data_IF_473443058485
#
_entry.id   IF_473443058485
#
_cell.length_a   1.000
_cell.length_b   1.000
_cell.length_c   1.000
_cell.angle_alpha   90.00
_cell.angle_beta   90.00
_cell.angle_gamma   90.00
#
_symmetry.space_group_name_H-M   'P 1'
#
loop_
_entity.id
_entity.type
_entity.pdbx_description
1 polymer ?
#
# COMPACT_ATOMS: atom_id res chain seq x y z
N UNK A 1 -9.42 33.00 12.60
CA UNK A 1 -10.15 32.65 12.11
C UNK A 1 -8.67 30.90 11.85
N UNK A 2 -8.85 29.76 12.06
CA UNK A 2 -8.12 29.11 11.88
C UNK A 2 -8.26 27.96 10.94
N UNK A 3 -7.82 27.66 9.99
CA UNK A 3 -8.61 26.87 8.86
C UNK A 3 -7.52 25.62 8.81
N UNK A 4 -8.25 24.36 8.84
CA UNK A 4 -7.72 23.35 8.00
C UNK A 4 -7.87 23.17 7.23
N UNK A 5 -7.27 22.63 6.03
CA UNK A 5 -6.90 22.28 5.03
C UNK A 5 -6.74 20.79 5.29
N UNK A 6 -7.57 19.68 4.75
CA UNK A 6 -7.89 18.39 4.68
C UNK A 6 -7.47 17.77 3.02
N UNK A 7 -7.25 16.71 2.76
CA UNK A 7 -6.75 15.86 1.50
C UNK A 7 -8.12 15.55 0.67
N UNK A 8 -9.16 15.59 2.00
CA UNK A 8 -10.71 14.36 1.13
C UNK A 8 -11.79 15.22 2.24
N UNK A 9 -12.80 15.03 1.95
CA UNK A 9 -13.77 15.45 2.58
C UNK A 9 -14.27 14.60 3.78
N UNK A 10 -13.79 13.28 3.51
CA UNK A 10 -13.90 11.88 5.32
C UNK A 10 -12.91 12.06 5.87
N UNK A 11 -11.91 12.63 5.80
CA UNK A 11 -11.05 13.35 6.88
C UNK A 11 -11.30 14.91 7.36
N UNK A 12 -12.00 15.55 6.54
CA UNK A 12 -12.47 17.03 6.76
C UNK A 12 -13.42 16.66 8.01
N UNK A 13 -14.61 15.84 7.58
CA UNK A 13 -15.58 15.35 8.46
C UNK A 13 -15.04 14.73 9.90
N UNK A 14 -14.18 13.99 10.00
CA UNK A 14 -13.51 13.88 11.27
C UNK A 14 -13.03 14.79 11.90
N UNK A 15 -12.31 15.87 11.40
CA UNK A 15 -11.27 16.78 11.84
C UNK A 15 -12.22 17.63 12.58
N UNK A 16 -13.58 17.68 11.86
CA UNK A 16 -14.66 19.11 12.42
C UNK A 16 -15.70 17.81 13.76
N UNK A 17 -16.02 16.83 13.54
CA UNK A 17 -16.03 15.97 14.52
C UNK A 17 -15.51 16.41 15.87
N UNK A 18 -14.31 16.21 15.44
CA UNK A 18 -13.10 16.37 16.63
C UNK A 18 -12.97 17.91 17.36
N UNK A 19 -13.15 18.46 16.15
CA UNK A 19 -13.61 19.82 16.70
C UNK A 19 -14.87 20.70 17.66
N UNK A 20 -16.09 19.12 18.17
CA UNK A 20 -16.81 19.28 18.55
C UNK A 20 -17.76 19.48 17.69
N UNK A 21 -17.72 20.09 16.57
CA UNK A 21 -18.63 20.47 15.41
C UNK A 21 -19.29 19.65 15.03
N UNK A 22 -21.05 20.01 14.33
CA UNK A 22 -21.92 18.94 13.87
C UNK A 22 -22.26 18.91 12.39
N UNK A 23 -21.27 17.75 11.59
CA UNK A 23 -21.53 17.92 10.17
C UNK A 23 -22.60 18.27 9.53
N UNK A 24 -23.90 17.76 10.43
CA UNK A 24 -25.10 17.64 9.89
C UNK A 24 -25.49 19.03 9.75
N UNK A 25 -25.57 19.84 10.77
CA UNK A 25 -26.00 21.31 10.92
C UNK A 25 -25.01 22.44 10.29
N UNK A 26 -23.57 22.35 10.31
CA UNK A 26 -22.97 23.21 10.58
C UNK A 26 -22.12 23.14 8.80
N UNK A 27 -22.25 22.23 8.08
CA UNK A 27 -22.06 22.18 6.10
C UNK A 27 -22.42 23.31 5.85
N UNK A 28 -21.69 24.31 5.13
CA UNK A 28 -21.70 24.90 4.05
C UNK A 28 -21.02 24.27 2.60
N UNK A 29 -21.18 25.21 1.39
CA UNK A 29 -20.49 25.15 0.45
C UNK A 29 -18.96 24.64 0.63
N UNK A 30 -18.20 23.70 0.47
CA UNK A 30 -16.70 23.03 0.65
C UNK A 30 -16.17 23.33 1.80
N UNK A 31 -16.68 23.92 2.78
CA UNK A 31 -16.26 23.85 4.10
C UNK A 31 -17.49 23.79 4.97
N UNK A 32 -16.98 23.45 6.66
CA UNK A 32 -17.58 23.29 7.61
C UNK A 32 -16.72 24.65 8.54
N UNK A 33 -17.79 25.16 9.62
CA UNK A 33 -17.75 25.96 10.46
C UNK A 33 -17.91 25.85 11.85
N UNK A 34 -17.10 25.84 12.75
CA UNK A 34 -17.47 25.93 14.28
C UNK A 34 -16.71 27.34 14.92
N UNK A 35 -17.10 27.63 15.48
CA UNK A 35 -16.99 29.00 16.39
C UNK A 35 -15.83 29.96 15.29
N UNK A 36 -14.26 29.56 15.82
CA UNK A 36 -13.52 30.41 15.01
C UNK A 36 -12.99 29.04 14.06
N UNK A 37 -13.27 28.24 14.26
CA UNK A 37 -11.99 26.99 13.24
C UNK A 37 -13.16 27.38 11.77
N UNK A 38 -12.68 26.69 10.53
CA UNK A 38 -13.07 26.03 9.43
C UNK A 38 -12.56 25.09 8.99
N UNK A 39 -12.82 24.09 8.71
CA UNK A 39 -13.06 23.10 8.38
C UNK A 39 -12.77 23.08 6.71
N UNK A 40 -11.89 22.78 5.31
CA UNK A 40 -12.03 22.37 4.25
C UNK A 40 -11.16 21.44 3.53
N UNK A 41 -11.67 21.09 2.39
CA UNK A 41 -11.29 19.94 2.12
C UNK A 41 -10.31 20.08 0.56
N UNK A 42 -9.78 19.29 -0.10
CA UNK A 42 -8.98 18.65 -1.40
C UNK A 42 -9.73 17.52 -2.16
N UNK A 43 -9.46 16.97 -2.94
CA UNK A 43 -10.22 15.34 -3.62
C UNK A 43 -8.97 15.17 -4.30
N UNK A 44 -8.20 14.67 -3.93
CA UNK A 44 -6.49 14.56 -4.61
C UNK A 44 -6.41 16.31 -4.92
N UNK A 45 -5.09 16.07 -5.73
CA UNK A 45 -4.42 16.87 -6.58
C UNK A 45 -5.59 18.13 -7.00
N UNK A 46 -5.43 19.34 -6.42
CA UNK A 46 -6.31 20.74 -6.88
C UNK A 46 -5.34 21.33 -7.78
N UNK A 47 -3.74 21.32 -7.80
CA UNK A 47 -3.14 21.75 -8.84
C UNK A 47 -2.63 20.02 -9.75
N UNK A 48 -2.43 21.18 -10.69
CA UNK A 48 -1.09 19.94 -11.98
C UNK A 48 -0.18 20.39 -12.44
N UNK A 49 0.75 19.90 -12.44
CA UNK A 49 2.00 20.62 -13.10
C UNK A 49 1.48 20.88 -14.39
N UNK A 50 2.32 22.10 -15.12
CA UNK A 50 2.25 22.43 -16.49
C UNK A 50 3.21 21.44 -17.23
N UNK A 51 2.19 21.36 -18.42
CA UNK A 51 2.55 20.28 -19.60
C UNK A 51 3.86 21.17 -20.32
N UNK A 52 4.57 20.47 -20.79
CA UNK A 52 5.23 21.34 -21.80
C UNK A 52 4.65 22.12 -23.06
N UNK A 53 3.36 22.02 -23.28
CA UNK A 53 2.76 22.89 -24.47
C UNK A 53 2.00 24.36 -23.59
N UNK A 54 1.99 24.19 -22.07
CA UNK A 54 1.61 25.03 -21.38
C UNK A 54 2.61 26.41 -21.35
N UNK A 55 4.07 25.74 -21.32
CA UNK A 55 5.54 26.72 -21.10
C UNK A 55 5.79 26.84 -22.51
N UNK A 56 5.86 26.60 -23.50
CA UNK A 56 5.64 26.72 -25.07
C UNK A 56 4.73 26.23 -25.93
N UNK A 57 3.75 26.80 -26.49
CA UNK A 57 3.09 26.11 -27.58
C UNK A 57 3.64 25.44 -28.55
N UNK A 58 4.89 25.06 -28.91
CA UNK A 58 5.81 24.62 -29.85
C UNK A 58 5.50 23.20 -29.69
N UNK A 59 5.51 22.87 -28.15
CA UNK A 59 5.56 21.28 -27.63
C UNK A 59 4.25 20.65 -27.53
N UNK A 60 3.38 21.43 -28.28
CA UNK A 60 2.19 20.55 -28.47
C UNK A 60 2.09 19.31 -29.92
N UNK A 61 3.03 19.71 -30.53
CA UNK A 61 3.71 19.02 -31.60
C UNK A 61 4.56 18.63 -31.06
N UNK A 62 4.53 17.09 -31.05
CA UNK A 62 5.79 16.04 -30.80
C UNK A 62 6.63 16.13 -31.82
N UNK A 63 7.83 16.29 -31.49
CA UNK A 63 9.19 16.87 -32.32
C UNK A 63 10.33 16.11 -31.77
N UNK A 64 11.07 15.01 -32.66
CA UNK A 64 12.43 14.68 -31.74
C UNK A 64 13.15 15.66 -31.70
N UNK A 65 13.48 16.59 -32.02
CA UNK A 65 14.51 17.40 -32.09
C UNK A 65 14.10 18.87 -31.15
N UNK A 66 13.26 18.25 -30.63
CA UNK A 66 12.62 19.30 -29.36
C UNK A 66 13.08 18.36 -27.57
N UNK A 67 13.42 17.57 -28.19
CA UNK A 67 13.87 16.09 -26.84
C UNK A 67 15.30 16.28 -26.49
N UNK A 68 16.00 16.03 -25.19
CA UNK A 68 14.74 16.23 -24.41
C UNK A 68 13.78 18.09 -23.91
N UNK A 69 12.63 17.70 -23.24
CA UNK A 69 12.54 18.77 -23.34
C UNK A 69 12.53 18.85 -21.67
N UNK A 70 13.72 20.35 -21.00
CA UNK A 70 14.06 20.96 -20.01
C UNK A 70 12.64 20.49 -18.68
N UNK A 71 13.11 20.16 -17.66
CA UNK A 71 12.36 20.74 -16.67
C UNK A 71 12.60 21.85 -15.84
N UNK A 72 11.42 22.48 -15.74
CA UNK A 72 11.60 23.92 -15.48
C UNK A 72 11.30 23.98 -14.05
N UNK A 73 12.27 24.83 -13.60
CA UNK A 73 12.42 25.17 -12.31
C UNK A 73 12.50 26.85 -11.44
N UNK A 74 11.93 27.46 -10.46
CA UNK A 74 10.81 26.67 -9.92
C UNK A 74 9.60 26.06 -11.46
N UNK A 75 8.68 24.86 -10.79
CA UNK A 75 7.57 24.35 -11.49
C UNK A 75 6.79 25.28 -11.35
N UNK A 76 5.77 25.45 -12.56
CA UNK A 76 4.63 26.07 -12.24
C UNK A 76 3.26 25.48 -12.12
N UNK A 77 2.22 25.74 -12.04
CA UNK A 77 0.73 24.43 -11.56
C UNK A 77 -0.21 25.71 -12.58
N UNK A 78 -1.27 24.40 -13.33
CA UNK A 78 -2.66 24.73 -13.38
C UNK A 78 -3.72 24.38 -12.35
N UNK A 79 -4.35 25.26 -12.14
CA UNK A 79 -5.67 24.74 -11.26
C UNK A 79 -6.71 23.53 -12.17
N UNK A 80 -6.77 22.39 -11.29
CA UNK A 80 -7.43 21.15 -11.97
C UNK A 80 -8.82 21.98 -12.67
N UNK A 81 -9.32 21.26 -13.76
CA UNK A 81 -10.24 21.93 -14.79
C UNK A 81 -11.67 21.86 -13.95
N UNK A 82 -11.56 20.11 -12.99
CA UNK A 82 -12.86 19.65 -12.34
C UNK A 82 -12.71 20.12 -10.77
N UNK A 83 -11.49 20.25 -10.61
CA UNK A 83 -11.10 21.46 -9.21
C UNK A 83 -11.42 22.57 -8.80
N UNK A 84 -11.68 23.45 -10.14
CA UNK A 84 -11.70 24.47 -9.67
C UNK A 84 -12.55 25.31 -8.93
N UNK A 85 -14.05 25.25 -8.89
CA UNK A 85 -14.84 25.09 -7.65
C UNK A 85 -14.15 25.62 -5.96
N UNK A 86 -13.33 23.83 -5.94
CA UNK A 86 -13.37 23.85 -4.63
C UNK A 86 -12.15 24.59 -4.49
N UNK A 87 -10.75 24.92 -5.70
CA UNK A 87 -9.68 25.63 -5.32
C UNK A 87 -10.24 26.63 -4.64
N UNK A 88 -10.79 27.57 -5.61
CA UNK A 88 -11.90 28.92 -5.08
C UNK A 88 -11.89 29.18 -4.17
N UNK A 89 -12.76 28.16 -3.49
CA UNK A 89 -13.10 28.09 -2.09
C UNK A 89 -11.90 28.14 -1.30
N UNK A 90 -10.50 27.24 -1.09
CA UNK A 90 -9.97 27.11 -0.58
C UNK A 90 -8.91 28.44 -0.47
N UNK A 91 -8.86 28.98 -1.72
CA UNK A 91 -7.93 30.34 -1.92
C UNK A 91 -8.86 31.73 -1.10
N UNK A 92 -9.94 31.60 -1.21
CA UNK A 92 -11.20 32.82 -0.39
C UNK A 92 -10.19 32.35 1.01
N UNK A 93 -10.66 31.43 1.80
CA UNK A 93 -10.47 30.68 3.34
C UNK A 93 -9.13 30.97 3.52
N UNK A 94 -8.13 30.62 2.43
CA UNK A 94 -6.71 31.12 3.21
C UNK A 94 -6.44 32.68 3.06
N UNK A 95 -7.11 33.39 2.34
CA UNK A 95 -6.79 34.77 2.15
C UNK A 95 -7.48 35.33 3.49
N UNK A 96 -8.72 34.84 4.44
CA UNK A 96 -9.27 34.92 5.29
C UNK A 96 -8.52 34.78 6.72
N UNK A 97 -8.17 33.59 6.77
CA UNK A 97 -6.85 32.96 7.69
C UNK A 97 -6.14 34.09 8.14
N UNK A 98 -6.29 33.44 9.67
CA UNK A 98 -5.36 34.03 10.74
C UNK A 98 -4.30 32.63 10.73
N UNK A 99 -4.08 31.59 11.12
CA UNK A 99 -3.49 30.71 10.88
C UNK A 99 -3.73 29.60 10.12
N UNK A 100 -3.07 28.85 9.71
CA UNK A 100 -3.68 27.11 9.10
C UNK A 100 -3.02 26.00 9.38
N UNK A 101 -3.92 24.94 9.14
CA UNK A 101 -3.65 23.16 9.67
C UNK A 101 -4.06 22.69 8.56
N UNK A 102 -2.27 22.02 7.91
CA UNK A 102 -2.41 21.07 7.19
C UNK A 102 -2.40 19.95 7.52
N UNK A 103 -3.51 19.28 7.15
CA UNK A 103 -4.25 18.51 7.41
C UNK A 103 -4.24 16.83 6.37
N UNK A 104 -3.15 16.88 4.86
CA UNK A 104 -3.06 16.19 4.16
C UNK A 104 -2.71 14.94 4.98
N UNK A 105 -3.02 13.41 4.32
CA UNK A 105 -2.75 11.94 4.67
C UNK A 105 -0.92 12.27 4.64
N UNK A 106 -0.70 11.65 6.35
CA UNK A 106 0.74 11.61 6.84
C UNK A 106 1.66 10.47 5.80
N UNK A 107 1.44 10.91 4.82
CA UNK A 107 2.71 10.66 3.57
C UNK A 107 3.78 11.37 3.11
N UNK A 108 4.64 11.27 2.23
CA UNK A 108 5.54 12.39 1.65
C UNK A 108 4.10 13.15 0.50
N UNK A 109 3.16 12.35 -0.11
CA UNK A 109 1.94 12.87 -1.18
C UNK A 109 1.07 13.92 -0.59
N UNK A 110 0.78 13.08 0.33
CA UNK A 110 -0.54 14.24 1.40
C UNK A 110 0.21 15.83 1.87
N UNK A 111 1.69 15.51 2.43
CA UNK A 111 2.16 16.21 2.01
C UNK A 111 2.61 17.57 1.44
N UNK A 112 2.76 17.45 0.21
CA UNK A 112 2.90 18.01 -1.19
C UNK A 112 0.93 18.53 -1.34
N UNK A 113 0.43 17.71 -1.51
CA UNK A 113 -1.12 18.16 -1.89
C UNK A 113 -1.68 19.25 -1.45
N UNK A 114 -0.98 19.05 -0.23
CA UNK A 114 -1.63 21.03 0.67
C UNK A 114 -0.57 21.41 0.66
N UNK A 115 0.44 21.90 0.58
CA UNK A 115 1.70 22.67 0.43
C UNK A 115 1.65 23.44 -0.69
N UNK A 116 1.21 22.85 -1.90
CA UNK A 116 1.63 22.92 -3.00
C UNK A 116 0.21 24.42 -3.41
N UNK A 117 -0.44 23.99 -2.66
CA UNK A 117 -1.79 24.70 -2.65
C UNK A 117 -1.09 25.61 -1.52
N UNK A 118 -0.87 25.98 -0.68
CA UNK A 118 -0.07 27.41 -0.06
C UNK A 118 0.56 27.94 -0.89
N UNK A 119 2.00 27.14 -1.59
CA UNK A 119 2.65 27.85 -2.26
C UNK A 119 2.54 28.52 -3.24
N UNK A 120 1.03 28.08 -3.70
CA UNK A 120 0.77 28.64 -4.90
C UNK A 120 -0.32 29.74 -4.67
N UNK A 121 -0.86 30.13 -3.91
CA UNK A 121 -1.98 31.13 -2.81
C UNK A 121 -0.76 31.68 -2.34
N UNK A 122 0.88 31.83 -2.41
CA UNK A 122 1.79 32.38 -1.73
C UNK A 122 1.16 33.00 -0.01
N UNK A 123 0.99 31.78 0.40
CA UNK A 123 0.75 31.77 2.10
C UNK A 123 1.94 32.21 2.80
N UNK A 124 1.98 33.05 3.72
CA UNK A 124 2.74 33.41 4.89
C UNK A 124 2.50 33.73 6.02
N UNK A 125 1.17 32.87 6.20
CA UNK A 125 0.78 32.56 7.62
C UNK A 125 0.90 31.58 8.23
N UNK A 126 1.36 31.45 9.85
CA UNK A 126 1.64 30.20 10.34
C UNK A 126 0.80 29.12 9.79
N UNK A 127 2.00 27.91 9.76
CA UNK A 127 0.76 26.99 9.52
C UNK A 127 1.36 25.24 10.44
N UNK A 128 0.26 24.64 11.01
CA UNK A 128 0.52 23.82 11.84
C UNK A 128 0.40 22.52 10.90
N UNK A 129 1.00 21.33 10.97
CA UNK A 129 0.34 19.92 10.86
C UNK A 129 -0.10 19.05 11.57
N UNK A 130 -1.15 18.21 11.22
CA UNK A 130 -2.25 17.66 11.76
C UNK A 130 -2.06 16.44 11.00
N UNK A 131 -1.98 15.38 11.91
CA UNK A 131 -1.47 13.52 11.40
C UNK A 131 -2.66 13.05 11.89
N UNK A 132 -3.67 12.75 11.11
CA UNK A 132 -4.25 11.21 11.43
C UNK A 132 -3.90 10.27 10.36
N UNK A 133 -4.15 9.08 11.40
CA UNK A 133 -4.15 7.84 10.87
C UNK A 133 -5.41 7.10 11.69
N UNK A 134 -6.23 7.69 12.46
CA UNK A 134 -7.22 6.63 12.45
C UNK A 134 -8.23 7.90 12.47
N UNK A 135 -9.31 7.46 11.87
CA UNK A 135 -10.65 8.64 11.91
C UNK A 135 -11.50 8.76 13.06
N UNK A 136 -11.91 8.23 13.83
CA UNK A 136 -12.37 7.90 14.98
C UNK A 136 -12.21 9.18 16.03
N UNK A 137 -13.06 9.61 16.32
CA UNK A 137 -13.27 10.70 17.55
C UNK A 137 -11.93 11.16 18.43
N UNK A 138 -11.59 9.83 19.13
CA UNK A 138 -10.65 9.91 20.08
C UNK A 138 -9.00 9.99 19.39
N UNK A 139 -8.70 9.52 18.53
CA UNK A 139 -7.39 9.66 18.13
C UNK A 139 -7.78 10.61 17.03
N UNK A 140 -8.41 11.21 15.95
CA UNK A 140 -8.59 12.94 16.06
C UNK A 140 -8.61 13.86 17.14
N UNK A 141 -8.99 13.45 18.22
CA UNK A 141 -8.59 14.51 19.21
C UNK A 141 -7.49 14.88 19.38
N UNK A 142 -6.81 13.61 20.05
CA UNK A 142 -5.36 13.56 20.51
C UNK A 142 -4.67 14.08 19.41
N UNK A 143 -4.29 13.74 17.98
CA UNK A 143 -3.72 14.33 16.99
C UNK A 143 -4.24 15.83 17.03
N UNK A 144 -5.35 16.26 16.91
CA UNK A 144 -5.27 17.97 17.36
C UNK A 144 -4.66 18.18 18.38
N UNK A 145 -4.47 17.65 19.67
CA UNK A 145 -3.71 18.10 20.78
C UNK A 145 -2.33 18.03 20.77
N UNK A 146 -1.84 17.20 19.73
CA UNK A 146 -0.55 17.08 19.28
C UNK A 146 0.57 17.59 18.02
N UNK A 147 -0.45 18.41 17.31
CA UNK A 147 0.18 19.21 16.61
C UNK A 147 1.51 19.81 16.44
N UNK A 148 1.87 19.56 15.25
CA UNK A 148 3.19 20.19 15.21
C UNK A 148 3.53 21.29 13.54
N UNK A 149 4.70 22.16 14.20
CA UNK A 149 5.13 22.89 13.01
C UNK A 149 5.29 22.33 11.62
N UNK A 150 4.46 23.04 10.46
CA UNK A 150 4.87 22.17 8.84
C UNK A 150 5.98 22.30 8.42
N UNK A 151 7.08 23.14 8.90
CA UNK A 151 8.23 23.21 8.43
C UNK A 151 9.28 21.98 8.54
N UNK A 152 8.83 21.33 9.81
CA UNK A 152 9.47 19.73 9.92
C UNK A 152 9.25 19.07 8.86
N UNK A 153 7.95 18.85 8.00
CA UNK A 153 7.57 18.40 6.83
C UNK A 153 7.90 18.82 5.65
N UNK A 154 8.70 19.69 5.35
CA UNK A 154 9.29 20.56 3.98
C UNK A 154 10.05 19.66 3.49
N UNK A 155 10.74 18.53 4.04
CA UNK A 155 11.19 17.72 3.39
C UNK A 155 11.00 16.03 2.65
N UNK A 156 9.56 16.20 3.32
CA UNK A 156 8.66 15.67 2.62
C UNK A 156 7.87 15.62 1.75
N UNK A 157 7.63 17.09 1.51
CA UNK A 157 7.33 18.00 0.50
C UNK A 157 7.86 18.01 -0.69
N UNK A 158 9.38 18.40 -0.27
CA UNK A 158 10.29 18.32 -1.68
C UNK A 158 10.68 17.27 -2.03
N UNK A 159 10.33 15.72 -1.12
CA UNK A 159 10.76 14.35 -1.80
C UNK A 159 9.45 14.37 -2.95
N UNK A 160 8.46 14.47 -2.24
CA UNK A 160 7.17 14.08 -3.53
C UNK A 160 7.42 14.95 -4.59
N UNK A 161 7.70 16.44 -4.58
CA UNK A 161 8.03 17.05 -5.38
C UNK A 161 8.59 17.13 -6.67
N UNK A 162 10.48 16.38 -5.97
CA UNK A 162 11.13 15.80 -6.44
C UNK A 162 10.76 14.28 -7.31
N UNK A 163 9.80 13.90 -6.69
CA UNK A 163 9.13 12.67 -7.45
C UNK A 163 8.53 13.35 -8.93
N UNK A 164 7.61 13.77 -8.52
CA UNK A 164 6.66 14.43 -9.46
C UNK A 164 7.40 14.81 -10.78
N UNK A 165 8.38 15.74 -10.30
CA UNK A 165 8.87 16.35 -11.65
C UNK A 165 9.76 15.11 -12.41
N UNK A 166 10.54 14.48 -11.56
CA UNK A 166 11.29 13.38 -11.96
C UNK A 166 10.42 12.54 -13.02
N UNK A 167 9.53 11.57 -12.36
CA UNK A 167 8.75 10.90 -13.08
C UNK A 167 7.70 11.63 -14.30
N UNK A 168 7.17 13.24 -14.30
CA UNK A 168 7.14 13.82 -15.42
C UNK A 168 8.15 14.30 -16.84
N UNK A 169 9.62 14.26 -16.45
CA UNK A 169 10.48 14.70 -17.34
C UNK A 169 10.84 13.19 -17.86
N UNK A 170 10.79 12.39 -16.98
CA UNK A 170 10.96 10.68 -17.82
C UNK A 170 10.18 10.35 -18.71
N UNK A 171 8.88 10.65 -17.82
CA UNK A 171 7.95 9.97 -18.52
C UNK A 171 7.56 10.62 -20.31
N UNK A 172 7.67 12.19 -20.20
CA UNK A 172 7.03 12.58 -21.53
C UNK A 172 8.47 12.90 -22.15
N UNK A 173 9.99 12.77 -21.93
CA UNK A 173 10.36 12.30 -23.14
C UNK A 173 10.71 11.04 -23.82
N UNK A 174 10.68 10.00 -22.38
CA UNK A 174 10.85 8.82 -23.42
C UNK A 174 9.31 8.18 -24.08
N UNK A 175 8.66 8.66 -23.43
CA UNK A 175 7.44 8.68 -24.36
C UNK A 175 7.15 9.47 -25.62
N UNK A 176 7.36 10.66 -25.53
CA UNK A 176 7.66 11.26 -27.12
C UNK A 176 8.61 10.73 -27.91
N UNK A 177 10.28 10.34 -27.73
CA UNK A 177 11.03 10.14 -28.29
C UNK A 177 10.89 8.77 -28.87
N UNK A 178 10.12 7.60 -28.04
CA UNK A 178 9.81 5.96 -28.24
C UNK A 178 8.65 6.45 -29.22
N UNK A 179 7.30 7.27 -28.66
CA UNK A 179 6.73 7.39 -30.04
C UNK A 179 6.74 7.57 -31.25
N UNK A 180 7.60 8.56 -31.27
CA UNK A 180 8.37 9.09 -32.61
C UNK A 180 9.31 7.64 -33.43
N UNK A 181 9.46 7.23 -32.80
CA UNK A 181 10.44 6.59 -33.53
C UNK A 181 9.75 5.01 -33.67
N UNK A 182 8.47 4.78 -32.72
CA UNK A 182 7.31 4.10 -33.65
C UNK A 182 6.63 4.30 -34.72
N UNK A 183 6.04 5.67 -34.41
CA UNK A 183 5.65 5.73 -35.78
C UNK A 183 6.31 6.03 -37.07
N UNK A 184 7.61 6.40 -37.22
CA UNK A 184 8.62 6.31 -38.19
C UNK A 184 8.51 4.55 -38.64
N UNK A 185 8.44 3.30 -37.92
CA UNK A 185 7.89 2.08 -38.37
C UNK A 185 6.86 1.80 -38.79
N UNK A 186 5.70 2.88 -38.90
CA UNK A 186 4.04 2.19 -38.72
C UNK A 186 3.69 2.18 -37.98
N UNK A 187 4.04 2.30 -36.86
CA UNK A 187 3.24 2.23 -35.27
C UNK A 187 2.24 3.37 -34.84
N UNK A 188 0.85 3.13 -34.81
CA UNK A 188 -0.14 4.15 -35.09
C UNK A 188 -0.80 4.72 -33.78
N UNK A 189 -0.30 3.71 -32.35
CA UNK A 189 -0.34 3.96 -31.28
C UNK A 189 0.60 5.03 -30.78
N UNK A 190 0.65 5.00 -29.24
CA UNK A 190 1.40 5.49 -28.07
C UNK A 190 2.27 4.73 -27.29
N UNK A 191 3.78 5.06 -27.50
CA UNK A 191 4.49 4.43 -26.54
C UNK A 191 5.20 4.52 -25.53
N UNK A 192 4.05 4.30 -24.21
CA UNK A 192 4.15 4.60 -23.15
C UNK A 192 5.51 3.99 -22.52
N UNK A 193 5.91 4.82 -22.09
CA UNK A 193 7.87 5.04 -20.92
C UNK A 193 7.47 5.44 -19.69
N UNK A 194 7.88 4.65 -18.69
CA UNK A 194 7.76 5.67 -17.53
C UNK A 194 8.89 4.71 -16.37
N UNK A 195 9.54 5.30 -15.45
CA UNK A 195 9.94 5.07 -14.81
C UNK A 195 9.55 3.46 -13.57
N UNK A 196 8.18 3.50 -13.49
CA UNK A 196 7.48 2.31 -12.88
C UNK A 196 6.83 1.49 -13.96
N UNK A 197 6.42 1.66 -15.00
CA UNK A 197 5.41 1.05 -16.02
C UNK A 197 6.25 0.65 -16.49
N UNK A 198 7.37 0.63 -17.28
CA UNK A 198 8.45 -0.19 -17.78
C UNK A 198 9.46 -0.82 -16.78
N UNK A 199 9.65 -1.13 -15.95
CA UNK A 199 10.40 -1.63 -15.01
C UNK A 199 9.31 -3.20 -15.04
N UNK A 200 8.09 -2.59 -14.62
CA UNK A 200 7.16 -3.69 -14.39
C UNK A 200 6.60 -4.57 -15.47
N UNK A 201 6.84 -3.81 -16.99
CA UNK A 201 6.76 -4.45 -18.03
C UNK A 201 7.89 -5.29 -18.54
N UNK A 202 9.12 -4.72 -17.97
CA UNK A 202 10.54 -5.40 -17.95
C UNK A 202 10.57 -6.65 -17.44
N UNK A 203 10.06 -6.61 -16.13
CA UNK A 203 9.62 -7.79 -15.01
C UNK A 203 9.05 -8.80 -15.75
N UNK A 204 7.77 -8.86 -16.52
CA UNK A 204 7.22 -9.44 -17.06
C UNK A 204 7.60 -9.98 -18.57
N UNK A 205 8.51 -9.43 -19.07
CA UNK A 205 9.20 -9.55 -20.21
C UNK A 205 10.46 -10.61 -20.04
N UNK A 206 10.84 -10.36 -18.90
CA UNK A 206 12.07 -11.34 -18.40
C UNK A 206 11.90 -12.97 -18.29
N UNK A 207 10.43 -12.70 -17.54
CA UNK A 207 9.87 -14.12 -17.06
C UNK A 207 9.02 -14.48 -18.47
N UNK A 208 8.99 -14.36 -19.34
CA UNK A 208 7.96 -14.50 -20.66
C UNK A 208 9.03 -15.31 -20.90
N UNK A 209 10.31 -14.15 -21.52
CA UNK A 209 11.74 -14.91 -22.24
C UNK A 209 12.63 -16.16 -21.51
N UNK A 210 12.55 -15.97 -20.16
CA UNK A 210 13.39 -17.66 -19.45
C UNK A 210 12.10 -18.47 -19.55
N UNK A 211 10.81 -18.31 -19.87
CA UNK A 211 9.76 -19.42 -20.17
C UNK A 211 9.82 -20.09 -21.36
N UNK A 212 9.95 -18.84 -22.56
CA UNK A 212 9.89 -19.57 -24.00
C UNK A 212 11.43 -19.98 -24.42
N UNK A 213 12.68 -19.66 -23.59
CA UNK A 213 13.97 -20.39 -23.75
C UNK A 213 14.27 -21.81 -22.71
N UNK A 214 12.91 -22.01 -21.62
CA UNK A 214 13.43 -22.90 -21.24
C UNK A 214 13.44 -24.16 -21.81
N UNK A 215 14.22 -24.91 -21.99
CA UNK A 215 14.15 -26.44 -22.37
C UNK A 215 13.92 -27.46 -21.73
N UNK A 216 13.00 -28.53 -21.80
CA UNK A 216 13.39 -29.61 -20.56
C UNK A 216 13.64 -30.76 -20.60
N UNK A 217 13.84 -31.00 -19.41
CA UNK A 217 15.02 -32.29 -19.76
C UNK A 217 14.82 -32.93 -18.07
N UNK A 218 15.05 -34.25 -18.20
CA UNK A 218 14.23 -35.51 -17.18
C UNK A 218 15.09 -35.75 -16.03
N UNK A 219 14.57 -36.11 -15.20
CA UNK A 219 15.42 -36.18 -14.17
C UNK A 219 14.67 -37.31 -13.23
N UNK A 220 15.22 -38.22 -12.46
CA UNK A 220 14.42 -39.40 -11.80
C UNK A 220 14.54 -39.11 -10.57
N UNK A 221 13.60 -39.37 -9.89
CA UNK A 221 12.95 -39.81 -8.62
C UNK A 221 12.68 -41.31 -7.86
N UNK A 222 13.85 -41.53 -7.57
CA UNK A 222 13.53 -43.07 -6.40
C UNK A 222 13.10 -43.03 -5.51
N UNK A 223 11.77 -43.54 -5.08
CA UNK A 223 11.27 -43.74 -3.91
C UNK A 223 11.20 -45.16 -3.67
N UNK A 224 11.39 -45.80 -2.38
CA UNK A 224 11.18 -46.52 -1.37
C UNK A 224 10.17 -46.82 -0.61
N UNK A 225 9.16 -47.70 -0.71
CA UNK A 225 8.13 -48.14 0.42
C UNK A 225 8.94 -49.32 1.58
N UNK A 226 8.74 -48.69 2.80
CA UNK A 226 9.21 -49.28 3.85
C UNK A 226 8.21 -49.32 4.56
N UNK A 227 8.34 -51.05 4.87
CA UNK A 227 7.60 -51.64 6.26
C UNK A 227 8.55 -52.06 7.15
N UNK A 228 7.96 -50.77 8.18
CA UNK A 228 8.49 -51.02 9.71
C UNK A 228 7.34 -50.97 10.89
N UNK A 229 7.55 -51.93 11.51
CA UNK A 229 6.24 -52.09 12.68
C UNK A 229 4.76 -52.13 12.21
N UNK A 230 5.11 -52.53 11.15
CA UNK A 230 3.39 -52.26 10.57
C UNK A 230 2.72 -50.53 10.19
N UNK A 231 3.74 -49.55 9.89
CA UNK A 231 3.22 -48.82 9.52
C UNK A 231 4.35 -48.79 8.05
N UNK A 232 3.47 -48.23 6.98
CA UNK A 232 4.17 -47.49 5.75
C UNK A 232 5.03 -46.43 5.65
N UNK A 233 6.31 -46.17 5.15
CA UNK A 233 7.12 -45.13 5.25
C UNK A 233 7.44 -44.82 3.59
N UNK A 234 7.28 -44.12 3.54
CA UNK A 234 8.28 -43.16 1.73
C UNK A 234 9.71 -43.02 2.18
N UNK A 235 10.63 -43.58 1.83
CA UNK A 235 11.75 -42.67 1.91
C UNK A 235 12.58 -42.36 0.29
N UNK A 236 12.80 -41.76 -0.28
CA UNK A 236 13.89 -41.02 -1.23
C UNK A 236 15.09 -40.67 -1.10
N UNK A 237 15.42 -41.44 -1.85
CA UNK A 237 16.92 -42.09 -2.44
C UNK A 237 17.87 -40.31 -2.55
N UNK A 238 18.68 -40.40 -1.82
CA UNK A 238 19.42 -39.39 -1.98
C UNK A 238 20.84 -39.70 -2.84
N UNK A 239 21.20 -38.89 -3.98
CA UNK A 239 21.61 -38.79 -4.90
C UNK A 239 23.10 -38.62 -4.69
N UNK A 240 23.93 -39.79 -4.63
CA UNK A 240 25.43 -40.17 -4.28
C UNK A 240 26.48 -39.21 -5.26
N UNK A 241 27.73 -39.22 -4.74
CA UNK A 241 28.77 -38.32 -5.76
C UNK A 241 28.82 -39.14 -7.18
N UNK A 242 28.84 -40.88 -7.13
CA UNK A 242 29.31 -41.41 -8.55
C UNK A 242 27.78 -41.50 -9.03
N UNK A 243 26.97 -40.50 -8.66
CA UNK A 243 25.77 -40.63 -10.04
C UNK A 243 25.83 -39.84 -10.55
N UNK A 244 25.07 -39.35 -12.15
CA UNK A 244 24.86 -39.42 -13.11
C UNK A 244 23.83 -38.27 -12.49
N UNK A 245 24.20 -36.97 -12.80
CA UNK A 245 23.38 -36.00 -12.18
C UNK A 245 22.99 -34.29 -12.56
N UNK A 246 22.12 -33.68 -12.45
CA UNK A 246 22.36 -32.42 -12.58
C UNK A 246 23.07 -31.69 -12.00
N UNK A 247 23.10 -30.11 -12.12
CA UNK A 247 23.55 -28.79 -11.52
C UNK A 247 22.39 -29.17 -10.13
N UNK A 248 21.44 -29.72 -9.80
CA UNK A 248 20.45 -29.59 -8.88
C UNK A 248 20.68 -30.60 -8.23
N UNK A 249 21.73 -32.08 -7.92
CA UNK A 249 22.02 -32.99 -7.38
C UNK A 249 20.68 -33.92 -7.75
N UNK A 250 20.23 -33.65 -8.92
CA UNK A 250 18.76 -34.34 -9.46
C UNK A 250 19.04 -35.71 -10.23
N UNK A 251 19.12 -36.96 -9.99
CA UNK A 251 19.61 -38.15 -11.22
C UNK A 251 18.58 -38.03 -12.28
N UNK A 252 19.81 -37.98 -12.89
CA UNK A 252 19.53 -37.84 -14.67
C UNK A 252 19.87 -38.98 -15.90
N UNK A 253 20.18 -39.80 -15.27
CA UNK A 253 20.16 -41.42 -16.14
C UNK A 253 19.09 -42.26 -15.59
N UNK A 254 17.91 -42.98 -16.45
CA UNK A 254 17.29 -43.72 -16.11
C UNK A 254 18.03 -45.20 -16.10
N UNK A 255 18.97 -45.43 -16.41
CA UNK A 255 19.66 -46.67 -16.45
C UNK A 255 20.18 -46.99 -14.73
N UNK A 256 20.57 -46.15 -14.17
CA UNK A 256 20.80 -45.45 -12.75
C UNK A 256 19.64 -45.85 -11.72
N UNK A 257 18.91 -45.34 -12.32
CA UNK A 257 17.95 -45.20 -11.37
C UNK A 257 16.38 -46.55 -11.49
N UNK A 258 17.20 -47.22 -12.54
CA UNK A 258 16.15 -48.85 -12.78
C UNK A 258 17.86 -49.70 -11.83
N UNK A 259 18.92 -49.41 -11.97
CA UNK A 259 19.86 -50.36 -10.89
C UNK A 259 20.00 -50.06 -9.79
N UNK A 260 19.14 -48.76 -9.09
CA UNK A 260 18.98 -48.48 -7.64
C UNK A 260 17.46 -48.94 -7.10
N UNK A 261 17.14 -49.54 -8.04
CA UNK A 261 15.34 -50.09 -7.30
C UNK A 261 16.05 -51.14 -7.35
N UNK A 262 16.46 -51.80 -8.73
CA UNK A 262 16.77 -53.41 -8.36
C UNK A 262 17.61 -53.98 -7.39
N UNK A 263 18.58 -53.10 -6.73
CA UNK A 263 19.48 -53.20 -5.66
C UNK A 263 19.30 -53.19 -4.58
N UNK A 264 17.88 -52.62 -4.26
CA UNK A 264 17.41 -52.29 -2.58
C UNK A 264 15.73 -53.05 -2.66
N UNK A 265 15.60 -53.32 -3.73
CA UNK A 265 14.21 -54.13 -3.82
C UNK A 265 14.31 -55.38 -3.22
N UNK A 266 13.25 -55.38 -2.47
CA UNK A 266 13.13 -56.81 -0.88
C UNK A 266 14.34 -56.93 -0.38
N UNK A 267 15.52 -55.84 -0.51
CA UNK A 267 16.23 -55.91 0.78
C UNK A 267 15.85 -55.57 2.54
N UNK A 268 16.80 -55.38 3.43
CA UNK A 268 15.87 -55.00 4.54
C UNK A 268 16.31 -53.56 4.54
N UNK A 269 15.57 -52.63 5.13
CA UNK A 269 16.21 -51.21 5.62
C UNK A 269 16.82 -50.79 7.06
N UNK A 270 18.30 -50.26 7.34
CA UNK A 270 18.38 -50.05 8.46
C UNK A 270 18.61 -48.57 8.34
N UNK A 271 17.91 -47.90 9.72
CA UNK A 271 17.94 -46.70 10.31
C UNK A 271 18.89 -46.59 11.01
N UNK A 272 19.96 -45.49 10.10
CA UNK A 272 20.97 -45.18 10.48
C UNK A 272 21.28 -44.30 11.25
N UNK A 273 19.98 -43.00 11.37
CA UNK A 273 19.94 -41.81 12.45
C UNK A 273 18.31 -41.88 12.38
N UNK A 274 17.88 -41.20 13.70
CA UNK A 274 16.31 -40.44 14.26
C UNK A 274 16.84 -39.23 14.66
N UNK A 275 16.21 -38.22 14.26
CA UNK A 275 16.27 -37.08 14.55
C UNK A 275 14.64 -36.06 14.74
N UNK A 276 14.54 -36.09 16.09
CA UNK A 276 13.18 -35.39 16.47
C UNK A 276 13.37 -33.76 16.50
N UNK A 277 12.96 -33.22 15.92
CA UNK A 277 13.71 -31.64 16.10
C UNK A 277 12.31 -30.76 16.29
N UNK A 278 12.12 -30.33 17.77
CA UNK A 278 11.07 -29.08 17.79
C UNK A 278 11.11 -27.63 17.24
N UNK A 279 10.24 -27.56 16.73
CA UNK A 279 10.01 -26.79 15.13
C UNK A 279 9.50 -25.66 15.89
N UNK A 280 9.39 -24.45 15.83
CA UNK A 280 8.89 -23.53 16.68
C UNK A 280 8.41 -22.17 15.33
N UNK A 281 7.27 -22.11 15.23
CA UNK A 281 7.19 -21.25 13.75
C UNK A 281 6.16 -20.22 14.58
N UNK A 282 7.18 -18.69 14.58
CA UNK A 282 6.14 -17.58 15.23
C UNK A 282 4.94 -17.42 14.24
N UNK A 283 4.23 -16.59 14.54
CA UNK A 283 3.05 -15.91 14.22
C UNK A 283 3.61 -14.79 12.65
N UNK A 284 2.89 -14.89 11.90
CA UNK A 284 3.55 -13.31 10.73
C UNK A 284 3.03 -11.97 11.53
N UNK A 285 4.09 -11.07 10.58
CA UNK A 285 3.59 -10.12 10.99
C UNK A 285 2.29 -9.39 10.58
N UNK A 286 2.17 -8.47 11.11
CA UNK A 286 0.31 -7.37 10.54
C UNK A 286 0.93 -7.22 9.09
N UNK A 287 -0.62 -6.86 8.58
CA UNK A 287 -0.65 -6.55 7.22
C UNK A 287 -0.17 -5.29 6.84
N UNK A 288 0.21 -5.15 5.99
CA UNK A 288 0.67 -3.50 4.45
C UNK A 288 -0.32 -3.86 3.63
N UNK A 289 -0.24 -3.08 2.78
CA UNK A 289 -1.27 -2.49 1.75
C UNK A 289 -0.85 -3.87 0.54
N UNK A 290 0.40 -4.27 0.22
CA UNK A 290 1.07 -5.14 -0.53
C UNK A 290 1.08 -6.69 -0.39
N UNK A 291 1.47 -6.62 0.96
CA UNK A 291 1.07 -7.94 1.76
C UNK A 291 -0.43 -8.79 1.67
N UNK A 292 -1.08 -7.51 1.86
CA UNK A 292 -2.60 -7.48 2.44
C UNK A 292 -3.07 -8.28 0.43
N UNK A 293 -2.98 -7.12 -0.34
CA UNK A 293 -3.40 -7.23 -1.46
C UNK A 293 -2.75 -8.94 -2.49
N UNK A 294 -1.35 -9.15 -1.89
CA UNK A 294 -0.78 -10.67 -1.84
C UNK A 294 -2.17 -11.97 -1.84
N UNK A 295 -2.27 -11.69 -0.65
CA UNK A 295 -3.08 -12.43 0.36
C UNK A 295 -4.43 -12.62 -0.16
N UNK A 296 -5.48 -11.55 -1.18
CA UNK A 296 -6.11 -11.31 -1.09
C UNK A 296 -6.35 -12.15 -2.65
N UNK A 297 -5.44 -11.51 -3.72
CA UNK A 297 -5.07 -12.65 -4.89
C UNK A 297 -5.23 -13.77 -4.61
N UNK A 298 -4.37 -14.55 -3.86
CA UNK A 298 -3.98 -15.68 -3.74
C UNK A 298 -5.33 -16.58 -3.46
N UNK A 299 -6.40 -15.66 -1.89
CA UNK A 299 -7.46 -16.60 -1.62
C UNK A 299 -8.48 -16.03 -2.26
N UNK A 300 -8.67 -14.62 -2.77
CA UNK A 300 -10.22 -14.67 -3.31
C UNK A 300 -9.87 -14.07 -4.83
N UNK A 301 -9.04 -14.37 -5.60
CA UNK A 301 -8.80 -13.82 -6.79
C UNK A 301 -8.75 -12.37 -7.04
N UNK A 302 -8.60 -11.46 -6.38
CA UNK A 302 -9.40 -10.06 -6.20
C UNK A 302 -7.92 -9.19 -6.86
N UNK A 303 -8.13 -8.14 -7.98
CA UNK A 303 -7.31 -7.23 -8.03
C UNK A 303 -7.14 -6.46 -7.21
N UNK A 304 -5.34 -5.91 -6.96
CA UNK A 304 -4.81 -4.91 -6.05
C UNK A 304 -5.43 -3.76 -6.00
N UNK A 305 -6.52 -3.34 -7.00
CA UNK A 305 -7.15 -1.99 -6.73
C UNK A 305 -8.80 -2.58 -6.11
N UNK A 306 -8.77 -3.61 -6.06
CA UNK A 306 -10.37 -3.92 -5.60
C UNK A 306 -10.14 -4.21 -3.85
N UNK A 307 -8.84 -4.70 -3.58
CA UNK A 307 -8.59 -4.89 -2.17
C UNK A 307 -8.40 -3.48 -1.62
N UNK A 308 -7.92 -2.40 -2.25
CA UNK A 308 -7.51 -1.32 -1.84
C UNK A 308 -8.98 -0.71 -1.62
N UNK A 309 -9.78 -0.36 -2.85
CA UNK A 309 -11.08 0.07 -2.83
C UNK A 309 -12.12 -0.40 -1.72
N UNK A 310 -12.25 -1.84 -1.48
CA UNK A 310 -12.58 -2.26 -0.32
C UNK A 310 -11.77 -1.91 1.10
N UNK A 311 -10.76 -1.46 1.35
CA UNK A 311 -9.81 -1.47 2.65
C UNK A 311 -10.41 0.02 2.39
N UNK A 312 -10.43 1.09 1.75
CA UNK A 312 -10.71 2.55 1.64
C UNK A 312 -12.16 2.89 2.08
N UNK A 313 -12.86 1.97 1.93
CA UNK A 313 -14.34 1.88 2.54
C UNK A 313 -14.62 1.33 3.59
N UNK A 314 -13.69 0.33 4.44
CA UNK A 314 -13.04 -0.09 5.77
C UNK A 314 -12.86 0.82 6.55
N UNK A 315 -11.76 1.53 5.93
CA UNK A 315 -11.07 2.96 6.51
C UNK A 315 -11.79 4.20 6.59
N UNK A 316 -12.70 4.41 5.75
CA UNK A 316 -13.41 6.26 5.88
C UNK A 316 -14.29 5.72 5.88
N UNK A 317 -15.44 4.90 5.90
CA UNK A 317 -16.88 4.85 5.61
C UNK A 317 -17.34 4.28 6.95
N UNK A 318 -15.95 3.44 7.29
CA UNK A 318 -16.99 2.32 8.45
C UNK A 318 -16.18 3.04 9.99
N UNK A 319 -14.91 2.98 9.40
CA UNK A 319 -13.97 3.63 10.42
C UNK A 319 -13.58 2.24 11.13
N UNK A 320 -13.07 0.82 10.77
CA UNK A 320 -13.07 -0.21 11.20
C UNK A 320 -11.76 -0.66 11.17
N UNK A 321 -10.74 -0.17 10.36
CA UNK A 321 -9.56 -0.64 9.73
C UNK A 321 -8.74 1.15 10.30
N UNK A 322 -7.53 1.02 10.50
CA UNK A 322 -5.96 1.84 10.80
C UNK A 322 -6.16 2.25 8.60
N UNK A 323 -5.01 3.40 8.26
CA UNK A 323 -5.17 4.06 7.67
C UNK A 323 -4.40 2.55 6.79
N UNK A 324 -5.03 2.53 5.24
CA UNK A 324 -4.92 1.61 4.65
C UNK A 324 -3.90 1.39 3.25
N UNK A 325 -3.22 2.53 3.24
CA UNK A 325 -1.72 2.42 2.27
C UNK A 325 -0.49 2.55 2.84
N UNK A 326 -0.67 2.25 4.00
CA UNK A 326 0.95 2.14 4.81
C UNK A 326 1.74 0.84 4.30
N UNK A 327 2.88 1.04 4.00
CA UNK A 327 3.99 0.15 3.60
C UNK A 327 4.25 -0.65 5.08
N UNK A 328 4.20 0.09 6.26
CA UNK A 328 4.54 -0.64 7.48
C UNK A 328 3.91 -1.44 8.28
N UNK A 329 4.93 -2.72 8.62
CA UNK A 329 3.93 -3.57 9.71
C UNK A 329 4.38 -3.75 10.94
N UNK A 330 5.15 -2.61 11.26
CA UNK A 330 5.08 -2.75 12.95
C UNK A 330 3.92 -1.45 13.48
N UNK A 331 4.02 -1.81 14.68
CA UNK A 331 2.65 -1.24 15.45
C UNK A 331 3.55 -0.66 16.95
N UNK A 332 2.98 0.73 17.45
CA UNK A 332 3.45 1.14 18.63
C UNK A 332 2.96 0.53 19.99
N UNK A 333 3.52 1.40 21.27
CA UNK A 333 3.34 0.39 22.43
C UNK A 333 1.88 0.65 22.90
N UNK A 334 1.13 1.70 22.24
CA UNK A 334 -0.31 2.09 22.70
C UNK A 334 -1.03 1.15 21.86
N UNK A 335 -0.87 0.78 21.10
CA UNK A 335 -1.81 -0.24 20.31
C UNK A 335 -1.40 -1.94 20.96
N UNK A 336 -0.35 -2.16 21.91
CA UNK A 336 0.15 -3.17 22.54
C UNK A 336 -1.27 -3.17 23.95
N UNK A 337 -1.32 -1.79 24.39
CA UNK A 337 -2.12 -1.36 25.12
C UNK A 337 -3.78 -1.56 25.32
N UNK A 338 -4.10 -1.18 24.15
CA UNK A 338 -5.37 -1.40 23.29
C UNK A 338 -5.95 -2.41 22.66
N UNK A 339 -4.55 -3.63 22.95
CA UNK A 339 -4.83 -5.16 22.11
C UNK A 339 -6.02 -5.77 22.85
N UNK A 340 -6.08 -5.49 24.11
CA UNK A 340 -7.89 -6.05 24.64
C UNK A 340 -8.86 -5.24 23.80
N UNK A 341 -9.00 -4.08 23.96
CA UNK A 341 -10.19 -3.49 23.45
C UNK A 341 -10.34 -3.69 22.02
N UNK A 342 -9.48 -3.99 21.51
CA UNK A 342 -9.10 -4.35 19.55
C UNK A 342 -10.25 -5.65 19.43
N UNK A 343 -9.37 -6.52 20.02
CA UNK A 343 -9.96 -8.04 20.55
C UNK A 343 -11.57 -7.68 20.72
N UNK A 344 -11.72 -7.36 21.45
CA UNK A 344 -13.14 -7.54 21.82
C UNK A 344 -14.30 -6.62 20.60
N UNK A 345 -13.35 -5.61 20.32
CA UNK A 345 -13.97 -4.91 18.89
C UNK A 345 -14.08 -6.23 17.76
N UNK A 346 -13.06 -6.71 17.34
CA UNK A 346 -12.66 -7.70 16.25
C UNK A 346 -14.21 -9.17 16.88
N UNK A 347 -13.76 -9.65 17.96
CA UNK A 347 -15.33 -10.42 18.40
C UNK A 347 -16.69 -9.96 18.54
N UNK A 348 -17.03 -8.94 18.31
CA UNK A 348 -17.98 -8.01 18.21
C UNK A 348 -18.79 -7.88 16.78
N UNK A 349 -18.02 -7.82 15.76
CA UNK A 349 -17.23 -7.73 14.43
C UNK A 349 -17.77 -8.71 13.74
N UNK A 350 -17.10 -9.48 14.30
CA UNK A 350 -16.97 -11.21 13.44
C UNK A 350 -16.61 -12.13 14.41
N UNK A 351 -18.41 -12.34 14.59
CA UNK A 351 -18.98 -13.09 16.06
C UNK A 351 -17.99 -14.51 16.15
N UNK A 352 -17.53 -15.75 14.76
CA UNK A 352 -16.83 -16.11 14.60
C UNK A 352 -15.84 -16.36 15.09
N UNK A 353 -14.86 -15.51 15.64
CA UNK A 353 -13.53 -15.25 16.37
C UNK A 353 -13.98 -14.79 17.39
N UNK A 354 -15.02 -14.64 18.14
CA UNK A 354 -15.49 -14.22 19.71
C UNK A 354 -14.51 -15.24 20.32
N UNK A 355 -14.05 -16.37 20.23
CA UNK A 355 -13.99 -17.43 21.06
C UNK A 355 -12.62 -17.14 21.18
N UNK A 356 -12.01 -17.40 19.76
CA UNK A 356 -10.36 -16.92 19.62
C UNK A 356 -10.29 -15.63 20.71
N UNK A 357 -10.50 -14.74 20.25
CA UNK A 357 -10.33 -13.83 21.09
C UNK A 357 -10.47 -13.10 22.27
N UNK A 358 -11.24 -14.06 22.68
CA UNK A 358 -11.24 -13.81 24.11
C UNK A 358 -10.44 -14.76 24.82
N UNK A 359 -10.28 -15.87 24.06
CA UNK A 359 -8.87 -17.10 24.92
C UNK A 359 -7.86 -16.62 24.43
N UNK A 360 -6.81 -15.57 23.79
CA UNK A 360 -5.61 -14.93 23.93
C UNK A 360 -5.36 -14.03 25.02
N UNK A 361 -3.60 -14.83 24.64
CA UNK A 361 -2.80 -14.58 25.58
C UNK A 361 -2.66 -12.72 25.26
N UNK A 362 -3.21 -11.93 26.08
CA UNK A 362 -3.44 -10.24 25.71
C UNK A 362 -1.68 -9.76 26.13
N UNK A 363 -0.86 -10.69 26.93
CA UNK A 363 0.43 -10.27 27.91
C UNK A 363 1.35 -10.38 27.06
N UNK A 364 1.20 -11.54 25.58
CA UNK A 364 2.12 -11.49 24.63
C UNK A 364 2.95 -11.09 23.84
N UNK A 365 4.09 -9.70 24.16
CA UNK A 365 4.60 -9.14 22.94
C UNK A 365 4.69 -9.38 21.78
N UNK A 366 4.26 -9.26 20.31
CA UNK A 366 4.97 -9.98 19.28
C UNK A 366 5.90 -8.71 19.12
N UNK A 367 6.79 -9.32 18.29
CA UNK A 367 8.28 -8.56 17.68
C UNK A 367 7.23 -7.19 16.80
N UNK A 368 5.91 -7.26 16.47
CA UNK A 368 5.74 -6.07 16.07
C UNK A 368 5.76 -4.66 16.69
N UNK A 369 5.27 -4.89 17.70
CA UNK A 369 5.23 -3.96 18.94
C UNK A 369 6.39 -3.18 18.92
N UNK A 370 6.96 -2.27 17.93
CA UNK A 370 8.19 -1.28 17.82
C UNK A 370 7.99 -0.02 17.55
N UNK A 371 8.27 1.00 18.07
CA UNK A 371 7.81 1.93 18.01
C UNK A 371 8.78 3.10 16.84
N UNK A 372 10.07 2.15 17.29
CA UNK A 372 11.57 2.69 16.42
C UNK A 372 10.92 2.07 14.73
N UNK A 373 10.81 1.49 14.65
CA UNK A 373 10.53 0.67 13.34
C UNK A 373 8.80 1.86 12.64
N UNK A 374 8.47 2.47 13.25
CA UNK A 374 7.39 3.12 12.82
C UNK A 374 7.91 4.43 11.74
N UNK A 375 7.58 4.83 10.16
CA UNK A 375 8.28 5.56 9.76
C UNK A 375 6.79 6.87 10.15
N UNK A 376 6.28 7.04 8.55
CA UNK A 376 5.27 7.44 8.41
C UNK A 376 3.58 7.17 8.73
N UNK A 377 3.97 5.87 8.58
CA UNK A 377 2.80 5.13 9.43
C UNK A 377 3.01 3.77 9.99
N UNK A 378 2.18 3.21 10.82
CA UNK A 378 2.03 1.83 10.95
C UNK A 378 1.13 0.96 10.39
N UNK A 379 1.14 -0.65 10.77
CA UNK A 379 0.52 -1.56 9.82
C UNK A 379 -0.87 -1.59 10.20
N UNK A 380 -1.76 -1.87 8.71
CA UNK A 380 -3.24 -1.91 8.98
C UNK A 380 -3.60 -2.73 10.25
N UNK A 381 -4.58 -2.56 11.03
CA UNK A 381 -5.16 -2.81 11.84
C UNK A 381 -6.27 -3.03 12.40
N UNK A 382 -7.35 -3.77 13.11
CA UNK A 382 -8.58 -3.42 13.10
C UNK A 382 -8.39 -2.17 14.11
N UNK A 383 -9.63 -1.07 14.26
CA UNK A 383 -9.67 0.13 15.47
C UNK A 383 -10.55 -0.54 16.77
N UNK A 384 -10.35 0.13 17.57
CA UNK A 384 -11.58 -0.13 19.23
C UNK A 384 -13.07 0.08 18.65
N UNK A 385 -13.18 0.36 17.40
CA UNK A 385 -14.81 0.55 16.72
C UNK A 385 -15.43 -0.68 16.38
N UNK A 386 -16.29 -1.57 17.21
CA UNK A 386 -16.78 -2.87 16.90
C UNK A 386 -17.74 -2.28 15.30
N UNK A 387 -18.20 -3.54 14.43
CA UNK A 387 -18.94 -3.17 12.90
C UNK A 387 -20.19 -4.01 13.52
N UNK A 388 -21.06 -4.34 14.65
CA UNK A 388 -21.69 -5.33 15.03
C UNK A 388 -22.90 -4.16 14.25
N UNK A 389 -23.15 -3.02 13.99
CA UNK A 389 -24.11 -2.30 13.19
C UNK A 389 -23.91 -1.83 11.82
N UNK A 390 -22.71 -2.42 11.23
CA UNK A 390 -22.41 -2.01 9.88
C UNK A 390 -22.88 -3.23 8.97
N UNK A 391 -24.09 -2.96 7.62
CA UNK A 391 -24.15 -3.62 7.05
C UNK A 391 -22.46 -3.03 6.06
N UNK A 392 -21.78 -4.40 6.34
CA UNK A 392 -20.24 -4.35 4.94
C UNK A 392 -20.98 -5.01 3.42
N UNK A 393 -21.34 -3.71 2.60
CA UNK A 393 -22.09 -4.09 1.35
C UNK A 393 -21.67 -5.03 0.56
N UNK A 394 -22.65 -6.17 -0.09
CA UNK A 394 -22.96 -7.59 -0.17
C UNK A 394 -22.59 -7.30 -1.77
N UNK A 395 -21.17 -6.59 -2.14
CA UNK A 395 -21.08 -6.57 -3.62
C UNK A 395 -20.15 -8.03 -4.23
N UNK A 396 -20.80 -9.32 -4.05
CA UNK A 396 -21.04 -10.12 -4.53
C UNK A 396 -20.36 -11.02 -3.19
N UNK A 397 -21.22 -12.23 -2.66
CA UNK A 397 -22.54 -12.50 -1.96
C UNK A 397 -21.37 -13.51 -0.98
N UNK A 398 -19.71 -12.62 -0.40
CA UNK A 398 -18.88 -13.19 0.07
C UNK A 398 -17.69 -12.16 0.80
N UNK A 399 -17.57 -11.62 0.26
CA UNK A 399 -16.79 -10.32 0.03
C UNK A 399 -15.83 -9.56 0.92
N UNK A 400 -16.17 -9.02 1.88
CA UNK A 400 -15.87 -8.00 2.93
C UNK A 400 -16.07 -8.55 4.62
N UNK A 401 -16.50 -9.65 4.87
CA UNK A 401 -16.18 -10.07 6.08
C UNK A 401 -15.01 -11.21 6.10
N UNK A 402 -14.51 -11.53 5.07
CA UNK A 402 -13.30 -12.08 4.26
C UNK A 402 -11.93 -11.26 4.35
N UNK A 403 -12.33 -10.21 4.38
CA UNK A 403 -10.49 -8.97 4.66
C UNK A 403 -10.68 -8.65 5.76
N UNK A 404 -11.50 -8.20 6.67
CA UNK A 404 -11.30 -8.14 8.31
C UNK A 404 -11.21 -9.43 9.29
N UNK A 405 -11.58 -10.90 8.52
CA UNK A 405 -10.38 -11.83 8.74
C UNK A 405 -9.03 -11.87 8.52
#
# INVERSE_FOLDING_TARGET
MRLFIAEKPSLAKAIFEGLGGNPATEKKNGCYEHGTDVVTWCFGHMLELYDPQDYDVKYAAWRFDDLPIKTPWPPKYKIRADAQQQTNIIFSLIEKATSIVHAGDPDDEGCLLVDEILDYAKNTKPVQRLLVADLNLAPVQKALANMQPNEKFRGMTNSALARSLCDQGFGYNLTRGCTLKGQEKGFHGVLNVGRVQSAVLGLVNQRTLANQNHTESFYYDVQAALSMNGHLLKAKYQVAEGDEKDEKNRLISEAQAKAVVEHVTGKKAVISETATKPEHTKPPMPLNLSTLQQICARRFGYKAKETLDIMQGLYETHKLLTYPRTDNRYLSDEHFTQAGDIADAIGATLPELATATAGMDKTQKHKAFNASKIEAHHAIIPTTKSGKCVQLNEGSPQNSEKIVR
#
